data_IF_171779470746
#
_entry.id   IF_171779470746
#
_cell.length_a   1.000
_cell.length_b   1.000
_cell.length_c   1.000
_cell.angle_alpha   90.00
_cell.angle_beta   90.00
_cell.angle_gamma   90.00
#
_symmetry.space_group_name_H-M   'P 1'
#
loop_
_entity.id
_entity.type
_entity.pdbx_description
1 polymer ?
#
# COMPACT_ATOMS: atom_id res chain seq x y z
N UNK A 1 -6.97 -3.43 8.27
CA UNK A 1 -7.36 -4.74 8.63
C UNK A 1 -7.59 -5.59 7.80
N UNK A 2 -8.58 -5.56 7.17
CA UNK A 2 -8.85 -6.89 6.27
C UNK A 2 -7.53 -7.67 5.14
N UNK A 3 -6.80 -6.86 4.12
CA UNK A 3 -5.83 -6.93 3.36
C UNK A 3 -4.60 -7.86 4.29
N UNK A 4 -4.33 -7.07 6.01
CA UNK A 4 -3.17 -7.80 6.57
C UNK A 4 -3.47 -9.17 6.79
N UNK A 5 -5.08 -9.71 7.01
CA UNK A 5 -5.27 -11.13 7.31
C UNK A 5 -5.37 -11.98 5.65
N UNK A 6 -5.70 -11.36 4.74
CA UNK A 6 -5.82 -11.98 3.61
C UNK A 6 -4.48 -12.47 2.91
N UNK A 7 -3.62 -11.37 3.12
CA UNK A 7 -2.51 -11.18 2.47
C UNK A 7 -2.70 -10.00 1.46
N UNK A 8 -1.41 -10.18 0.30
CA UNK A 8 -0.90 -10.47 -1.15
C UNK A 8 -0.43 -11.06 -1.90
N UNK A 9 -0.59 -11.64 -2.38
CA UNK A 9 0.11 -12.61 -3.58
C UNK A 9 0.85 -12.42 -4.63
N UNK A 10 0.61 -10.48 -4.81
CA UNK A 10 1.32 -10.42 -5.89
C UNK A 10 2.22 -9.54 -5.29
N UNK A 11 2.74 -9.44 -4.40
CA UNK A 11 3.32 -8.98 -3.31
C UNK A 11 4.34 -9.87 -2.73
N UNK A 12 3.58 -11.63 -2.30
CA UNK A 12 4.66 -12.41 -1.29
C UNK A 12 3.90 -12.30 -0.21
N UNK A 13 3.17 -11.54 0.16
CA UNK A 13 2.71 -11.14 2.18
C UNK A 13 1.45 -12.36 1.96
N UNK A 14 2.03 -13.30 3.37
CA UNK A 14 1.23 -14.16 3.16
C UNK A 14 -0.29 -14.12 3.77
N UNK A 15 -1.25 -14.58 3.94
CA UNK A 15 -2.19 -14.39 4.35
C UNK A 15 -2.82 -15.50 5.53
N UNK A 16 -3.70 -15.20 6.24
CA UNK A 16 -4.37 -16.51 6.73
C UNK A 16 -4.96 -17.49 6.28
N UNK A 17 -5.16 -19.01 6.31
CA UNK A 17 -5.80 -19.58 5.83
C UNK A 17 -7.39 -19.71 6.06
N UNK A 18 -8.14 -19.56 5.49
CA UNK A 18 -9.93 -19.11 5.57
C UNK A 18 -10.36 -17.76 6.05
N UNK A 19 -9.92 -16.69 6.21
CA UNK A 19 -9.66 -15.59 6.11
C UNK A 19 -10.08 -14.02 4.56
N UNK A 20 -11.05 -15.25 4.66
CA UNK A 20 -11.91 -14.05 2.99
C UNK A 20 -12.47 -13.79 4.18
N UNK A 21 -13.05 -12.30 2.95
CA UNK A 21 -14.13 -11.51 3.49
C UNK A 21 -15.45 -12.08 4.32
N UNK A 22 -15.79 -13.11 3.57
CA UNK A 22 -17.61 -13.68 3.96
C UNK A 22 -16.61 -14.44 5.68
N UNK A 23 -16.22 -14.95 5.65
CA UNK A 23 -16.00 -15.60 7.15
C UNK A 23 -15.47 -14.47 7.38
N UNK A 24 -14.49 -13.67 7.35
CA UNK A 24 -14.68 -12.86 8.59
C UNK A 24 -16.09 -12.12 8.81
N UNK A 25 -16.45 -11.71 8.14
CA UNK A 25 -17.52 -10.90 8.55
C UNK A 25 -19.14 -11.70 9.57
N UNK A 26 -18.93 -13.16 8.68
CA UNK A 26 -19.87 -14.11 9.82
C UNK A 26 -19.36 -14.13 11.01
N UNK A 27 -17.77 -14.06 11.55
CA UNK A 27 -16.99 -14.48 12.46
C UNK A 27 -17.26 -13.44 13.40
N UNK A 28 -16.47 -11.98 13.08
CA UNK A 28 -16.68 -10.89 13.56
C UNK A 28 -17.65 -9.82 12.90
N UNK A 29 -18.52 -10.04 12.99
CA UNK A 29 -19.99 -8.92 13.34
C UNK A 29 -19.95 -7.80 12.94
N UNK A 30 -18.72 -7.45 14.14
CA UNK A 30 -18.12 -6.05 14.48
C UNK A 30 -17.60 -5.09 13.57
N UNK A 31 -16.77 -6.28 12.44
CA UNK A 31 -16.35 -6.05 11.21
C UNK A 31 -17.23 -5.31 10.18
N UNK A 32 -18.56 -5.31 10.62
CA UNK A 32 -19.92 -5.14 9.36
C UNK A 32 -20.20 -3.37 10.02
N UNK A 33 -19.56 -3.27 10.98
CA UNK A 33 -19.69 -1.76 11.93
C UNK A 33 -19.43 -0.23 11.17
N UNK A 34 -19.75 0.82 11.42
CA UNK A 34 -18.97 1.82 10.48
C UNK A 34 -18.14 2.45 11.43
N UNK A 35 -17.01 1.96 12.01
CA UNK A 35 -15.96 2.42 12.74
C UNK A 35 -14.74 1.19 12.37
N UNK A 36 -13.54 2.00 12.72
CA UNK A 36 -12.31 1.26 12.62
C UNK A 36 -12.09 0.44 13.67
N UNK A 37 -11.67 -1.01 13.34
CA UNK A 37 -11.00 -1.84 13.81
C UNK A 37 -9.92 -2.35 14.10
N UNK A 38 -8.82 -2.10 15.27
CA UNK A 38 -7.62 -1.46 15.62
C UNK A 38 -6.89 -3.65 15.26
N UNK A 39 -5.93 -3.68 14.85
CA UNK A 39 -5.25 -5.12 15.06
C UNK A 39 -5.53 -5.79 16.78
N UNK A 40 -5.26 -4.49 17.25
CA UNK A 40 -5.30 -5.52 19.06
C UNK A 40 -6.76 -5.42 19.13
N UNK A 41 -7.65 -4.90 19.01
CA UNK A 41 -9.00 -5.00 19.66
C UNK A 41 -9.85 -6.28 18.45
N UNK A 42 -9.44 -6.56 17.20
CA UNK A 42 -9.29 -7.79 16.66
C UNK A 42 -8.66 -8.96 17.43
N UNK A 43 -7.04 -9.14 18.25
CA UNK A 43 -6.64 -10.04 18.85
C UNK A 43 -7.40 -10.39 20.02
N UNK A 44 -7.69 -9.09 20.68
CA UNK A 44 -8.91 -9.64 21.97
C UNK A 44 -10.17 -10.51 21.44
N UNK A 45 -11.11 -9.88 20.38
CA UNK A 45 -12.23 -10.67 19.89
C UNK A 45 -11.78 -12.22 19.83
N UNK A 46 -10.63 -12.40 19.64
CA UNK A 46 -9.86 -13.86 19.32
C UNK A 46 -10.02 -14.03 20.52
N UNK A 47 -9.21 -13.75 21.48
CA UNK A 47 -9.03 -14.15 22.41
C UNK A 47 -10.35 -14.68 23.45
N UNK A 48 -11.42 -14.16 23.66
CA UNK A 48 -12.31 -13.64 23.69
C UNK A 48 -13.33 -15.11 23.46
N UNK A 49 -13.10 -15.71 22.17
CA UNK A 49 -13.91 -16.02 21.57
C UNK A 49 -13.00 -17.66 21.49
N UNK A 50 -11.52 -17.56 21.92
CA UNK A 50 -10.72 -18.96 22.18
C UNK A 50 -11.43 -19.99 22.09
N UNK A 51 -10.52 -21.30 21.58
CA UNK A 51 -10.88 -22.78 21.51
C UNK A 51 -12.66 -22.84 20.98
N UNK A 52 -13.29 -21.78 20.10
CA UNK A 52 -14.39 -22.14 20.07
C UNK A 52 -14.12 -22.73 18.37
N UNK A 53 -13.41 -21.62 17.78
CA UNK A 53 -13.19 -21.89 16.35
C UNK A 53 -11.76 -22.11 15.99
N UNK A 54 -11.21 -22.89 15.46
CA UNK A 54 -9.53 -22.65 14.88
C UNK A 54 -8.79 -21.78 14.49
N UNK A 55 -10.09 -21.05 13.37
CA UNK A 55 -9.39 -19.41 13.43
C UNK A 55 -8.91 -18.54 13.61
N UNK A 56 -10.06 -18.58 15.38
CA UNK A 56 -9.58 -17.61 16.29
C UNK A 56 -7.94 -17.99 17.00
N UNK A 57 -7.60 -19.08 16.77
CA UNK A 57 -6.56 -19.85 17.02
C UNK A 57 -5.33 -19.33 15.97
N UNK A 58 -5.58 -19.78 15.11
CA UNK A 58 -4.53 -19.46 13.75
C UNK A 58 -4.57 -17.99 13.77
N UNK A 59 -5.58 -16.63 14.41
CA UNK A 59 -4.98 -15.51 13.87
C UNK A 59 -3.92 -14.98 15.19
N UNK A 60 -4.61 -15.36 16.56
CA UNK A 60 -3.61 -15.47 17.68
C UNK A 60 -2.12 -15.77 17.00
N UNK A 61 -2.26 -16.96 17.00
CA UNK A 61 -0.61 -17.84 16.58
C UNK A 61 -0.11 -17.09 15.29
N UNK A 62 -0.67 -16.14 14.74
CA UNK A 62 -0.02 -15.46 13.44
C UNK A 62 0.03 -14.12 14.05
N UNK A 63 0.22 -13.66 15.21
CA UNK A 63 -0.03 -12.10 15.49
C UNK A 63 1.46 -11.21 15.12
N UNK A 64 2.07 -11.91 14.76
CA UNK A 64 3.49 -11.27 14.58
C UNK A 64 3.40 -11.26 12.96
N UNK A 65 3.43 -12.18 12.24
CA UNK A 65 2.95 -12.00 10.48
C UNK A 65 2.21 -10.85 10.50
N UNK A 66 1.07 -10.60 11.09
CA UNK A 66 -0.71 -9.61 11.11
C UNK A 66 0.21 -8.45 11.06
N UNK A 67 1.27 -8.40 12.19
CA UNK A 67 1.34 -7.07 12.46
C UNK A 67 2.84 -6.27 11.55
N UNK A 68 3.54 -7.23 10.84
CA UNK A 68 4.17 -6.99 10.02
C UNK A 68 3.68 -7.29 8.49
N UNK A 69 2.45 -7.33 7.79
CA UNK A 69 1.75 -7.45 7.13
C UNK A 69 1.08 -5.61 7.49
N UNK A 70 1.01 -5.48 8.41
CA UNK A 70 0.38 -4.59 8.38
C UNK A 70 1.15 -3.05 8.35
N UNK A 71 2.49 -3.07 8.52
CA UNK A 71 3.58 -2.57 8.39
C UNK A 71 4.10 -2.37 7.14
N UNK A 72 3.89 -3.59 6.12
CA UNK A 72 4.31 -3.62 5.16
C UNK A 72 3.44 -3.18 4.13
N UNK A 73 2.11 -3.10 4.27
CA UNK A 73 0.88 -2.84 3.59
C UNK A 73 0.07 -1.49 3.61
N UNK A 74 1.31 -0.23 5.05
CA UNK A 74 0.86 0.90 5.80
C UNK A 74 1.54 1.84 4.53
N UNK A 75 0.45 2.81 4.26
CA UNK A 75 0.63 3.96 3.24
C UNK A 75 1.08 4.88 3.94
N UNK A 76 0.12 5.11 4.68
CA UNK A 76 -0.13 6.88 6.03
C UNK A 76 1.29 6.95 6.33
N UNK A 77 1.98 5.98 6.85
CA UNK A 77 3.33 5.82 7.70
C UNK A 77 4.36 4.74 6.90
N UNK A 78 4.81 4.96 5.89
CA UNK A 78 5.58 4.20 5.34
C UNK A 78 7.43 3.96 6.43
N UNK A 79 7.46 3.03 6.29
CA UNK A 79 9.32 2.70 7.12
C UNK A 79 10.40 3.26 6.10
N UNK A 80 10.29 4.30 5.91
CA UNK A 80 11.64 4.99 5.04
C UNK A 80 12.37 6.16 6.37
N UNK A 81 13.70 5.56 6.23
CA UNK A 81 14.73 5.90 6.98
C UNK A 81 14.62 7.50 7.33
N UNK A 82 15.18 8.02 8.18
CA UNK A 82 14.83 9.51 8.19
C UNK A 82 16.17 10.05 7.13
N UNK A 83 17.11 9.34 6.77
CA UNK A 83 18.17 10.01 6.10
C UNK A 83 17.91 10.03 4.44
N UNK A 84 16.70 9.11 3.99
CA UNK A 84 15.93 9.04 3.00
C UNK A 84 14.94 9.89 3.15
N UNK A 85 14.30 10.43 3.91
CA UNK A 85 13.24 11.66 4.06
C UNK A 85 13.73 12.83 3.73
N UNK A 86 15.02 13.11 4.59
CA UNK A 86 15.70 14.09 4.25
C UNK A 86 15.81 14.56 2.91
N UNK A 87 16.58 12.83 2.56
CA UNK A 87 17.15 13.70 1.16
C UNK A 87 15.90 13.78 -0.15
N UNK A 88 14.18 12.69 0.26
CA UNK A 88 13.20 13.68 -0.25
C UNK A 88 12.83 15.09 -0.47
N UNK A 89 12.95 15.74 0.77
CA UNK A 89 12.84 16.76 1.05
C UNK A 89 13.17 17.65 0.60
N UNK A 90 14.57 17.62 0.58
CA UNK A 90 15.68 18.49 -0.26
C UNK A 90 15.71 18.33 -1.30
N UNK A 91 15.20 17.32 -2.14
CA UNK A 91 14.75 17.25 -3.86
C UNK A 91 13.46 18.21 -3.94
N UNK A 92 12.40 18.10 -3.05
CA UNK A 92 11.14 19.29 -3.12
C UNK A 92 11.53 20.49 -2.87
N UNK A 93 12.40 20.68 -2.40
CA UNK A 93 13.07 22.45 -1.64
C UNK A 93 13.69 22.93 -3.52
N UNK A 94 14.46 21.77 -4.21
CA UNK A 94 14.95 22.74 -5.13
C UNK A 94 14.16 23.33 -6.42
N UNK A 95 13.93 24.44 -6.22
CA UNK A 95 13.08 24.81 -6.86
C UNK A 95 13.33 25.19 -8.06
N UNK A 96 14.26 24.76 -9.19
CA UNK A 96 14.66 24.65 -10.25
C UNK A 96 14.59 23.36 -10.89
N UNK A 97 13.46 22.84 -11.23
CA UNK A 97 12.74 21.71 -11.60
C UNK A 97 12.95 21.82 -13.39
N UNK A 98 13.65 22.50 -14.25
CA UNK A 98 13.42 22.24 -15.27
C UNK A 98 13.07 21.39 -16.29
N UNK A 99 12.14 21.12 -17.12
CA UNK A 99 11.58 20.17 -17.75
C UNK A 99 12.77 20.31 -18.60
N UNK A 100 13.38 18.98 -19.16
CA UNK A 100 13.59 18.38 -20.53
C UNK A 100 12.76 17.58 -21.27
N UNK A 101 12.45 18.29 -22.62
CA UNK A 101 11.65 17.30 -23.43
C UNK A 101 11.93 16.17 -23.93
N UNK A 102 13.43 16.31 -24.01
CA UNK A 102 14.43 15.54 -24.44
C UNK A 102 15.09 14.45 -23.64
N UNK A 103 15.35 14.59 -22.63
CA UNK A 103 15.97 14.04 -21.68
C UNK A 103 14.72 13.14 -21.00
N UNK A 104 13.77 13.51 -21.29
CA UNK A 104 12.35 12.75 -20.91
C UNK A 104 11.61 11.56 -22.26
N UNK A 105 11.93 12.03 -23.11
CA UNK A 105 11.87 11.20 -24.46
C UNK A 105 12.96 10.11 -23.97
N UNK A 106 14.42 10.47 -24.39
CA UNK A 106 15.29 9.09 -23.54
C UNK A 106 15.40 8.06 -23.12
N UNK A 107 14.65 8.91 -21.79
CA UNK A 107 14.88 7.65 -20.67
C UNK A 107 13.20 6.82 -20.92
N UNK A 108 12.45 7.64 -21.58
CA UNK A 108 11.40 7.08 -21.79
C UNK A 108 11.33 5.85 -23.04
N UNK A 109 12.34 6.18 -23.98
CA UNK A 109 12.94 5.09 -25.10
C UNK A 109 13.35 3.93 -24.41
N UNK A 110 14.59 4.01 -23.52
CA UNK A 110 15.62 3.38 -22.66
C UNK A 110 14.57 2.32 -21.74
N UNK A 111 13.34 2.64 -21.28
CA UNK A 111 12.52 2.05 -20.52
C UNK A 111 11.73 1.49 -20.85
N UNK A 112 11.53 1.72 -22.52
CA UNK A 112 10.27 1.01 -23.65
C UNK A 112 8.67 1.66 -23.39
N UNK A 113 8.91 2.91 -22.32
CA UNK A 113 7.83 2.80 -22.00
C UNK A 113 6.44 4.12 -23.11
N UNK A 114 7.30 4.36 -23.67
CA UNK A 114 7.09 5.61 -24.99
C UNK A 114 6.20 4.84 -25.31
N UNK A 115 6.19 3.32 -25.81
CA UNK A 115 5.81 2.56 -27.11
C UNK A 115 3.62 2.52 -26.52
N UNK A 116 4.04 2.46 -25.18
CA UNK A 116 2.28 2.44 -25.09
C UNK A 116 1.45 4.13 -25.00
N UNK A 117 1.78 5.08 -25.30
CA UNK A 117 1.34 6.32 -25.64
C UNK A 117 1.06 6.85 -27.26
N UNK A 118 -0.34 6.77 -27.90
CA UNK A 118 -0.73 7.37 -28.60
C UNK A 118 -0.10 8.38 -29.21
N UNK A 119 0.00 9.55 -28.30
CA UNK A 119 0.30 10.80 -28.66
C UNK A 119 0.43 11.20 -27.73
N UNK A 120 2.25 11.44 -27.39
CA UNK A 120 3.49 11.83 -25.98
C UNK A 120 3.43 13.07 -26.50
N UNK A 121 3.38 14.06 -27.32
CA UNK A 121 3.44 15.75 -27.36
C UNK A 121 2.24 16.08 -26.73
N UNK A 122 0.71 15.39 -26.79
CA UNK A 122 -0.36 16.14 -26.98
C UNK A 122 0.01 15.84 -25.01
N UNK A 123 0.18 14.41 -24.88
CA UNK A 123 0.14 13.99 -23.08
C UNK A 123 1.02 15.39 -22.36
N UNK A 124 2.50 14.85 -23.20
CA UNK A 124 3.18 16.48 -22.17
C UNK A 124 2.50 17.49 -22.35
N UNK A 125 2.34 18.22 -23.28
CA UNK A 125 1.97 19.61 -22.98
C UNK A 125 0.23 19.41 -22.18
N UNK A 126 -0.45 18.33 -21.91
CA UNK A 126 -1.81 18.80 -21.20
C UNK A 126 -1.07 18.00 -20.09
N UNK A 127 -0.17 17.22 -19.35
CA UNK A 127 0.38 17.13 -18.27
C UNK A 127 0.96 18.22 -17.73
N UNK A 128 2.19 18.48 -18.30
CA UNK A 128 3.40 19.49 -17.80
C UNK A 128 3.06 21.22 -18.33
N UNK A 129 1.85 21.54 -18.90
CA UNK A 129 1.48 22.55 -19.29
C UNK A 129 2.27 23.97 -18.74
N UNK A 130 1.91 24.51 -16.92
CA UNK A 130 2.67 24.68 -16.45
C UNK A 130 4.16 24.85 -16.40
N UNK A 131 4.82 24.04 -16.75
CA UNK A 131 6.42 23.40 -16.68
C UNK A 131 6.68 24.16 -17.61
N UNK A 132 6.36 23.68 -18.77
CA UNK A 132 6.90 23.61 -20.14
C UNK A 132 6.93 25.59 -20.62
N UNK A 133 5.77 26.18 -20.34
CA UNK A 133 5.51 27.45 -20.44
C UNK A 133 5.90 28.35 -19.94
N UNK A 134 7.17 28.17 -18.95
CA UNK A 134 8.26 28.82 -18.15
C UNK A 134 9.04 29.15 -19.17
#
# INVERSE_FOLDING_TARGET
LYRTLDGDKSDNIPGIKGCGIKTLLKRFPELSEDRLITHDELFQLCEDKQGKIKLYTDILEAKDQLLMNKRLMELDEPHIPTEKKLKILDRFREDDVEFNKLDFLRVGAKYKVLQNWRDINDWLQSTFHNIITK
#
